data_IF_125335635507
#
_entry.id   IF_125335635507
#
_cell.length_a   1.000
_cell.length_b   1.000
_cell.length_c   1.000
_cell.angle_alpha   90.00
_cell.angle_beta   90.00
_cell.angle_gamma   90.00
#
_symmetry.space_group_name_H-M   'P 1'
#
loop_
_entity.id
_entity.type
_entity.pdbx_description
1 polymer ?
#
# COMPACT_ATOMS: atom_id res chain seq x y z
N UNK A 1 57.22 31.63 -34.35
CA UNK A 1 55.92 32.56 -34.04
C UNK A 1 54.97 31.66 -33.96
N UNK A 2 53.72 32.36 -32.35
CA UNK A 2 53.63 31.89 -31.46
C UNK A 2 52.10 32.13 -31.91
N UNK A 3 51.31 31.82 -32.90
CA UNK A 3 50.01 31.65 -33.13
C UNK A 3 49.09 32.56 -32.03
N UNK A 4 48.85 33.69 -32.98
CA UNK A 4 47.78 34.70 -32.13
C UNK A 4 46.49 33.87 -32.72
N UNK A 5 45.74 33.12 -31.81
CA UNK A 5 44.41 33.09 -31.53
C UNK A 5 43.06 33.29 -31.00
N UNK A 6 42.43 34.23 -31.40
CA UNK A 6 41.95 34.94 -30.57
C UNK A 6 40.16 34.50 -31.23
N UNK A 7 39.82 33.89 -30.47
CA UNK A 7 38.53 33.50 -30.70
C UNK A 7 37.16 34.07 -30.92
N UNK A 8 37.23 34.55 -29.62
CA UNK A 8 36.02 35.56 -29.29
C UNK A 8 36.28 37.29 -29.37
N UNK A 9 37.35 37.27 -29.95
CA UNK A 9 37.59 38.90 -30.50
C UNK A 9 38.14 40.01 -29.85
N UNK A 10 37.99 39.74 -28.32
CA UNK A 10 38.65 40.59 -27.34
C UNK A 10 39.92 41.03 -27.48
N UNK A 11 40.35 40.97 -28.08
CA UNK A 11 41.87 41.54 -28.52
C UNK A 11 43.01 40.88 -27.88
N UNK A 12 42.54 39.67 -26.70
CA UNK A 12 43.74 39.30 -25.53
C UNK A 12 44.20 37.77 -26.84
N UNK A 13 45.19 36.94 -26.43
CA UNK A 13 45.67 35.88 -27.04
C UNK A 13 45.19 34.99 -26.12
N UNK A 14 44.31 33.57 -26.81
CA UNK A 14 43.60 32.75 -25.89
C UNK A 14 44.81 31.86 -25.14
N UNK A 15 45.48 31.92 -25.58
CA UNK A 15 47.09 31.06 -25.26
C UNK A 15 47.97 31.18 -23.75
N UNK A 16 47.91 32.69 -24.07
CA UNK A 16 49.18 33.15 -23.82
C UNK A 16 48.85 34.38 -22.49
N UNK A 17 47.56 35.37 -22.94
CA UNK A 17 47.00 36.66 -22.01
C UNK A 17 45.89 36.58 -21.89
N UNK A 18 44.88 35.68 -22.17
CA UNK A 18 43.43 35.84 -21.92
C UNK A 18 42.82 34.80 -20.92
N UNK A 19 42.19 34.63 -20.05
CA UNK A 19 41.73 34.11 -18.78
C UNK A 19 40.17 33.92 -19.10
N UNK A 20 39.49 34.11 -19.75
CA UNK A 20 37.90 33.94 -20.14
C UNK A 20 38.15 33.86 -21.93
N UNK A 21 37.86 32.45 -22.40
CA UNK A 21 38.27 32.59 -23.67
C UNK A 21 36.91 32.60 -24.36
N UNK A 22 35.62 32.53 -23.83
CA UNK A 22 34.49 32.70 -24.10
C UNK A 22 33.45 34.30 -23.64
N UNK A 23 34.25 35.09 -22.45
CA UNK A 23 34.11 36.37 -22.28
C UNK A 23 32.76 36.22 -21.75
N UNK A 24 32.05 35.45 -20.68
CA UNK A 24 30.85 35.45 -20.56
C UNK A 24 30.69 35.57 -18.77
N UNK A 25 32.54 35.84 -18.64
CA UNK A 25 32.48 36.80 -17.48
C UNK A 25 32.63 35.91 -16.04
N UNK A 26 32.93 34.33 -16.50
CA UNK A 26 33.28 33.74 -15.68
C UNK A 26 35.01 33.15 -16.02
N UNK A 27 36.16 33.07 -15.10
CA UNK A 27 37.28 32.36 -15.63
C UNK A 27 37.64 31.38 -16.14
N UNK A 28 38.14 30.89 -17.50
CA UNK A 28 38.44 29.43 -17.43
C UNK A 28 38.93 28.60 -16.76
N UNK A 29 39.59 28.49 -15.45
CA UNK A 29 39.46 27.97 -14.57
C UNK A 29 38.53 27.00 -13.80
N UNK A 30 37.23 28.70 -13.76
CA UNK A 30 36.09 27.89 -12.99
C UNK A 30 34.71 27.44 -13.97
N UNK A 31 35.20 27.71 -15.16
CA UNK A 31 34.67 27.76 -16.78
C UNK A 31 34.63 26.45 -16.71
N UNK A 32 32.72 25.44 -16.79
CA UNK A 32 33.54 24.29 -17.32
C UNK A 32 33.15 23.68 -19.22
N UNK A 33 32.25 25.13 -19.09
CA UNK A 33 31.84 25.15 -20.82
C UNK A 33 32.38 25.82 -22.00
N UNK A 34 33.98 27.10 -21.41
CA UNK A 34 34.83 27.24 -21.98
C UNK A 34 35.31 26.62 -23.82
N UNK A 35 34.79 25.65 -23.96
CA UNK A 35 34.90 25.29 -25.59
C UNK A 35 33.86 25.92 -26.23
N UNK A 36 33.30 26.78 -25.82
CA UNK A 36 32.17 27.21 -26.82
C UNK A 36 32.22 28.69 -26.88
N UNK A 37 32.84 29.38 -27.86
CA UNK A 37 33.63 30.96 -27.81
C UNK A 37 32.23 32.08 -28.51
N UNK A 38 30.95 31.30 -28.74
CA UNK A 38 30.48 31.78 -28.90
C UNK A 38 28.91 32.74 -28.34
N UNK A 39 29.67 32.85 -26.82
CA UNK A 39 28.68 33.32 -25.67
C UNK A 39 28.37 34.62 -25.67
N UNK A 40 27.29 35.11 -26.83
CA UNK A 40 26.88 36.63 -26.94
C UNK A 40 26.15 36.98 -25.44
N UNK A 41 26.38 36.07 -24.24
CA UNK A 41 25.81 35.92 -22.92
C UNK A 41 26.56 36.08 -21.78
N UNK A 42 26.23 36.91 -20.60
CA UNK A 42 26.87 36.89 -19.69
C UNK A 42 26.93 36.26 -18.50
N UNK A 43 27.71 35.07 -17.51
CA UNK A 43 26.76 34.74 -16.13
C UNK A 43 26.26 35.47 -15.86
N UNK A 44 24.89 34.97 -15.31
CA UNK A 44 23.92 35.76 -14.55
C UNK A 44 23.08 34.84 -13.46
N UNK A 45 22.69 34.75 -12.67
CA UNK A 45 22.26 33.74 -11.52
C UNK A 45 20.88 33.75 -12.35
N UNK A 46 20.68 33.73 -13.20
CA UNK A 46 19.08 33.72 -13.88
C UNK A 46 19.56 32.79 -15.10
N UNK A 47 20.66 32.90 -15.93
CA UNK A 47 20.97 32.33 -17.04
C UNK A 47 22.18 30.93 -17.03
N UNK A 48 22.16 30.82 -15.20
CA UNK A 48 23.92 30.16 -15.10
C UNK A 48 23.12 30.38 -13.44
N UNK A 49 22.64 29.19 -13.14
CA UNK A 49 22.17 28.91 -11.39
C UNK A 49 23.25 28.72 -11.15
N UNK A 50 24.44 27.43 -11.12
CA UNK A 50 25.27 26.92 -10.45
C UNK A 50 26.75 27.22 -10.36
N UNK A 51 26.57 28.81 -11.56
CA UNK A 51 27.79 29.83 -11.33
C UNK A 51 29.10 29.07 -12.10
N UNK A 52 28.65 27.39 -13.11
CA UNK A 52 30.13 27.72 -13.44
C UNK A 52 30.41 27.52 -14.93
N UNK A 53 29.99 28.77 -15.53
CA UNK A 53 30.04 29.21 -16.60
C UNK A 53 29.52 28.54 -17.92
N UNK A 54 28.29 27.56 -17.43
CA UNK A 54 27.89 27.14 -18.64
C UNK A 54 26.28 27.88 -18.62
N UNK A 55 26.07 28.27 -19.65
CA UNK A 55 24.56 28.49 -19.70
C UNK A 55 23.36 27.63 -19.87
N UNK A 56 22.60 27.88 -18.66
CA UNK A 56 21.21 26.46 -18.58
C UNK A 56 20.58 26.40 -19.20
N UNK A 57 20.16 27.44 -20.47
CA UNK A 57 19.73 26.77 -21.81
C UNK A 57 20.21 25.62 -22.26
N UNK A 58 21.41 26.08 -22.50
CA UNK A 58 21.48 25.23 -24.00
C UNK A 58 22.83 24.41 -23.52
N UNK A 59 24.25 24.71 -22.50
CA UNK A 59 25.24 24.05 -22.53
C UNK A 59 25.54 23.44 -21.30
N UNK A 60 24.59 23.53 -20.50
CA UNK A 60 24.67 22.91 -19.03
C UNK A 60 23.60 21.89 -19.36
N UNK A 61 23.87 20.73 -18.58
CA UNK A 61 22.64 19.49 -18.38
C UNK A 61 22.39 19.47 -16.86
N UNK A 62 22.84 20.12 -15.97
CA UNK A 62 22.83 20.01 -14.50
C UNK A 62 23.21 21.31 -13.78
N UNK A 63 21.92 21.99 -13.95
CA UNK A 63 21.41 23.42 -13.86
C UNK A 63 21.98 24.20 -12.38
N UNK A 64 21.94 23.34 -11.43
CA UNK A 64 22.21 23.38 -10.00
C UNK A 64 22.88 23.07 -9.58
N UNK A 65 24.04 21.61 -9.98
CA UNK A 65 25.41 21.29 -10.06
C UNK A 65 25.48 20.42 -8.76
N UNK A 66 24.05 20.04 -8.42
CA UNK A 66 23.75 19.03 -7.19
C UNK A 66 24.05 17.35 -7.78
N UNK A 67 24.38 17.03 -9.17
CA UNK A 67 24.38 15.54 -9.48
C UNK A 67 23.47 15.24 -10.17
N UNK A 68 22.51 15.59 -10.29
CA UNK A 68 21.23 15.01 -10.53
C UNK A 68 20.80 15.89 -12.33
N UNK A 69 21.18 14.85 -13.67
CA UNK A 69 20.96 15.72 -14.80
C UNK A 69 19.29 16.50 -14.90
N UNK A 70 19.56 17.57 -15.55
CA UNK A 70 18.17 17.96 -15.69
C UNK A 70 16.72 17.43 -16.50
N UNK A 71 17.47 16.34 -16.97
CA UNK A 71 16.25 15.22 -17.77
C UNK A 71 15.42 14.57 -16.54
N UNK A 72 16.09 14.20 -15.60
CA UNK A 72 16.07 13.13 -14.43
C UNK A 72 15.60 14.09 -12.97
N UNK A 73 15.86 15.10 -12.75
CA UNK A 73 15.57 16.30 -12.03
C UNK A 73 14.34 16.66 -11.74
N UNK A 74 13.38 16.89 -11.25
CA UNK A 74 12.56 17.55 -11.04
C UNK A 74 12.21 19.22 -10.35
N UNK A 75 13.40 19.23 -10.08
CA UNK A 75 14.15 20.75 -8.94
C UNK A 75 15.53 21.02 -9.62
N UNK A 76 15.11 21.17 -10.79
CA UNK A 76 16.85 22.03 -11.87
C UNK A 76 17.56 23.03 -11.23
N UNK A 77 16.74 23.51 -10.51
CA UNK A 77 17.41 24.83 -9.77
C UNK A 77 17.63 24.79 -8.16
N UNK A 78 17.55 23.74 -7.65
CA UNK A 78 17.33 22.94 -6.07
C UNK A 78 18.82 22.81 -5.70
N UNK A 79 19.95 23.82 -5.55
CA UNK A 79 21.13 23.55 -4.89
C UNK A 79 21.62 22.76 -3.61
N UNK A 80 20.51 22.91 -2.85
CA UNK A 80 20.73 21.82 -1.74
C UNK A 80 19.81 20.96 -1.24
N UNK A 81 19.87 19.92 -1.73
CA UNK A 81 19.19 19.06 -0.85
C UNK A 81 19.33 18.28 0.63
N UNK A 82 18.84 18.03 1.23
CA UNK A 82 18.90 17.68 2.94
C UNK A 82 18.29 16.36 3.04
N UNK A 83 17.46 16.21 2.20
CA UNK A 83 16.54 14.98 2.01
C UNK A 83 15.87 14.92 0.58
N UNK A 84 16.19 13.58 0.40
CA UNK A 84 15.80 13.32 -1.37
C UNK A 84 15.12 11.48 -1.23
N UNK A 85 14.47 11.64 -1.59
CA UNK A 85 14.00 9.80 -0.93
C UNK A 85 13.39 9.13 -2.08
N UNK A 86 13.15 9.39 -3.32
CA UNK A 86 12.91 9.19 -4.39
C UNK A 86 13.91 9.35 -5.15
N UNK A 87 14.91 10.16 -5.28
CA UNK A 87 16.08 10.44 -5.65
C UNK A 87 16.26 11.51 -7.02
N UNK A 88 14.93 12.21 -7.34
CA UNK A 88 14.68 12.78 -8.21
C UNK A 88 15.09 14.46 -8.62
N UNK A 89 16.47 14.96 -7.39
CA UNK A 89 16.94 15.99 -7.12
C UNK A 89 16.34 17.38 -6.58
N UNK A 90 14.73 16.79 -6.06
CA UNK A 90 14.33 17.99 -4.80
C UNK A 90 14.44 17.41 -3.35
N UNK A 91 14.55 18.56 -2.45
CA UNK A 91 13.93 18.45 -1.43
C UNK A 91 12.98 17.97 -0.90
N UNK A 92 12.76 16.83 -0.04
CA UNK A 92 11.53 16.41 0.47
C UNK A 92 10.71 16.97 1.16
N UNK A 93 11.52 18.06 2.13
CA UNK A 93 11.08 19.24 2.72
C UNK A 93 10.55 20.38 2.57
N UNK A 94 10.90 20.96 1.47
CA UNK A 94 10.84 21.97 0.87
C UNK A 94 10.53 22.41 -1.11
N UNK A 95 10.66 21.32 -1.62
CA UNK A 95 10.02 21.52 -2.83
C UNK A 95 9.42 20.25 -3.26
N UNK A 96 9.51 18.83 -2.89
CA UNK A 96 8.81 17.77 -3.36
C UNK A 96 7.85 17.82 -2.14
N UNK A 97 6.67 17.36 -3.24
CA UNK A 97 5.30 16.64 -2.03
C UNK A 97 4.87 15.91 -2.34
N UNK A 98 5.42 14.36 -3.03
CA UNK A 98 5.42 13.10 -3.48
C UNK A 98 6.85 12.41 -3.12
N UNK A 99 7.44 12.10 -1.90
CA UNK A 99 8.73 12.00 -1.33
C UNK A 99 9.13 10.73 -1.92
N UNK A 100 7.94 9.51 -2.48
CA UNK A 100 8.36 8.12 -2.78
C UNK A 100 7.89 7.97 -4.28
N UNK A 101 7.85 9.29 -5.01
CA UNK A 101 7.45 9.38 -6.51
C UNK A 101 6.57 8.42 -7.08
N UNK A 102 5.22 7.96 -6.30
CA UNK A 102 4.27 7.04 -6.81
C UNK A 102 3.08 7.63 -7.67
N UNK A 103 3.06 9.39 -7.06
CA UNK A 103 1.96 10.19 -7.62
C UNK A 103 0.87 10.16 -7.21
N UNK A 104 1.02 9.91 -6.36
CA UNK A 104 0.28 10.41 -4.56
C UNK A 104 0.67 11.32 -3.72
N UNK A 105 0.35 12.51 -3.62
CA UNK A 105 1.15 14.05 -2.73
C UNK A 105 1.15 13.72 -1.33
N UNK A 106 2.37 13.16 -0.36
CA UNK A 106 2.51 13.29 0.74
C UNK A 106 0.93 12.89 1.77
N UNK A 107 0.30 14.21 1.45
CA UNK A 107 -1.05 14.78 2.36
C UNK A 107 -1.63 14.15 2.09
N UNK A 108 -1.90 12.80 1.32
CA UNK A 108 -3.19 11.91 0.91
C UNK A 108 -2.60 10.65 0.91
N UNK A 109 -1.51 10.30 0.80
CA UNK A 109 -0.11 8.99 1.23
C UNK A 109 -0.57 8.68 2.18
N UNK A 110 -0.95 7.62 2.37
CA UNK A 110 -0.82 6.84 4.26
C UNK A 110 0.89 6.10 4.05
N UNK A 111 1.80 6.38 3.22
CA UNK A 111 2.25 5.81 3.06
C UNK A 111 4.13 6.11 2.52
N UNK A 112 4.43 7.90 2.81
CA UNK A 112 4.81 8.49 2.38
C UNK A 112 6.19 8.73 1.53
N UNK A 113 6.72 7.55 2.76
CA UNK A 113 8.20 7.00 2.36
C UNK A 113 7.86 5.47 2.24
N UNK A 114 7.68 4.83 1.62
CA UNK A 114 7.26 3.82 1.09
C UNK A 114 8.20 3.23 -0.34
N UNK A 115 7.57 2.76 -1.25
CA UNK A 115 8.51 1.91 -2.12
C UNK A 115 8.55 2.92 -3.09
N UNK A 116 9.72 3.35 -3.87
CA UNK A 116 9.77 4.41 -4.29
C UNK A 116 9.72 4.49 -6.07
N UNK A 117 9.16 5.35 -7.05
CA UNK A 117 9.37 5.60 -8.38
C UNK A 117 8.10 4.04 -8.93
N UNK A 118 7.01 3.73 -8.60
CA UNK A 118 6.10 3.18 -9.04
C UNK A 118 4.99 4.34 -9.40
N UNK A 119 4.11 3.83 -9.98
CA UNK A 119 2.72 4.28 -10.35
C UNK A 119 1.28 4.15 -9.72
N UNK A 120 0.85 5.05 -8.12
CA UNK A 120 -0.48 4.50 -7.98
C UNK A 120 -1.85 4.35 -9.25
N UNK A 121 -2.48 3.07 -9.24
CA UNK A 121 -3.21 2.87 -9.86
C UNK A 121 -4.45 1.53 -9.14
N UNK A 122 -5.80 1.63 -9.69
CA UNK A 122 -6.52 0.93 -9.35
C UNK A 122 -6.30 -1.07 -9.37
N UNK A 123 -4.75 -1.11 -10.05
CA UNK A 123 -4.44 -2.61 -10.44
C UNK A 123 -3.42 -3.21 -9.47
N UNK A 124 -2.69 -1.52 -8.91
CA UNK A 124 -2.02 -1.94 -7.61
C UNK A 124 -2.12 -1.32 -6.09
N UNK A 125 -2.65 0.07 -5.90
CA UNK A 125 -3.33 0.45 -5.08
C UNK A 125 -4.86 0.54 -5.41
N UNK A 126 -5.57 -0.34 -4.11
CA UNK A 126 -7.16 -0.72 -4.60
C UNK A 126 -7.88 0.69 -3.65
N UNK A 127 -7.36 1.30 -2.76
CA UNK A 127 -8.02 2.37 -1.74
C UNK A 127 -7.74 4.09 -2.67
N UNK A 128 -6.41 3.47 -3.48
CA UNK A 128 -6.16 5.10 -4.14
C UNK A 128 -5.26 5.95 -2.73
N UNK A 129 -4.78 5.03 -1.63
CA UNK A 129 -4.12 5.85 -0.68
C UNK A 129 -2.70 5.85 -0.40
N UNK A 130 -1.84 5.37 -1.47
CA UNK A 130 -0.55 6.02 -2.02
C UNK A 130 0.35 4.37 -1.11
N UNK A 131 -0.27 3.59 -1.30
CA UNK A 131 0.39 2.64 -0.36
C UNK A 131 0.51 0.93 -1.18
N UNK A 132 1.66 0.53 -1.95
CA UNK A 132 1.29 -0.74 -2.60
C UNK A 132 1.04 -1.89 -1.73
N UNK A 133 -0.12 -1.97 -2.27
CA UNK A 133 -1.33 -3.42 -1.73
C UNK A 133 -0.30 -4.87 -1.54
N UNK A 134 0.20 -4.84 -1.95
CA UNK A 134 1.06 -5.60 -2.40
C UNK A 134 2.40 -6.52 -1.39
N UNK A 135 2.98 -4.88 -0.79
CA UNK A 135 3.96 -4.76 -0.13
C UNK A 135 3.85 -4.15 1.27
N UNK A 136 3.16 -3.04 0.92
CA UNK A 136 3.18 -2.11 2.04
C UNK A 136 1.42 -2.16 2.81
N UNK A 137 0.94 -2.11 2.62
CA UNK A 137 -0.41 -1.77 2.57
C UNK A 137 -1.29 -3.51 2.76
N UNK A 138 -1.46 -3.57 3.95
CA UNK A 138 -2.12 -4.88 4.79
C UNK A 138 -3.86 -4.39 4.58
N UNK A 139 -4.39 -3.11 4.58
CA UNK A 139 -5.80 -2.73 4.80
C UNK A 139 -6.50 -2.14 3.60
N UNK A 140 -6.42 -3.40 2.43
CA UNK A 140 -6.94 -2.71 1.33
C UNK A 140 -8.64 -2.92 1.97
N UNK A 141 -9.37 -1.65 1.61
CA UNK A 141 -11.00 -1.07 2.54
C UNK A 141 -11.79 -1.76 1.25
N UNK A 142 -11.72 -2.70 0.33
CA UNK A 142 -12.19 -3.12 -1.04
C UNK A 142 -12.12 -4.47 -1.16
N UNK A 143 -11.75 -5.53 -0.62
CA UNK A 143 -10.88 -6.43 -1.14
C UNK A 143 -12.06 -7.41 -2.13
N UNK A 144 -13.22 -7.57 -1.41
CA UNK A 144 -14.56 -7.96 -1.97
C UNK A 144 -15.11 -7.52 -3.00
N UNK A 145 -15.35 -6.15 -3.25
CA UNK A 145 -15.42 -4.58 -4.51
C UNK A 145 -14.35 -5.59 -5.36
N UNK A 146 -13.26 -5.67 -5.26
CA UNK A 146 -12.30 -5.80 -6.09
C UNK A 146 -12.13 -7.23 -7.15
N UNK A 147 -11.75 -8.44 -5.90
CA UNK A 147 -12.51 -9.35 -6.30
C UNK A 147 -13.94 -9.76 -7.11
N UNK A 148 -14.78 -9.15 -6.58
CA UNK A 148 -15.76 -9.27 -7.85
C UNK A 148 -15.52 -8.37 -9.38
N UNK A 149 -14.59 -7.25 -8.81
CA UNK A 149 -14.67 -6.45 -10.34
C UNK A 149 -13.52 -7.38 -11.31
N UNK A 150 -12.74 -7.83 -10.65
CA UNK A 150 -11.25 -8.32 -11.06
C UNK A 150 -11.54 -9.90 -11.43
N UNK A 151 -12.68 -10.82 -11.16
CA UNK A 151 -13.24 -11.54 -11.31
C UNK A 151 -14.37 -12.57 -11.66
N UNK A 152 -14.74 -12.24 -13.49
CA UNK A 152 -15.95 -12.06 -13.79
C UNK A 152 -16.83 -14.02 -13.14
N UNK A 153 -16.13 -15.03 -12.76
CA UNK A 153 -16.91 -16.06 -12.19
C UNK A 153 -17.41 -15.51 -11.35
N UNK A 154 -16.77 -14.81 -10.18
CA UNK A 154 -17.32 -14.50 -9.01
C UNK A 154 -18.56 -13.71 -8.72
N UNK A 155 -18.61 -12.17 -10.08
CA UNK A 155 -19.68 -12.00 -10.16
C UNK A 155 -20.95 -12.80 -11.26
N UNK A 156 -20.86 -13.08 -11.65
CA UNK A 156 -21.54 -14.53 -11.97
C UNK A 156 -22.28 -15.61 -11.64
N UNK A 157 -21.16 -15.72 -10.38
CA UNK A 157 -22.09 -16.98 -9.07
C UNK A 157 -22.84 -16.22 -7.99
N UNK A 158 -22.46 -14.92 -7.88
CA UNK A 158 -23.15 -14.10 -7.06
C UNK A 158 -24.23 -13.47 -7.48
N UNK A 159 -24.47 -12.73 -8.95
CA UNK A 159 -25.25 -12.73 -9.72
C UNK A 159 -26.54 -13.60 -9.82
N UNK A 160 -25.97 -15.12 -10.10
CA UNK A 160 -26.91 -16.42 -10.20
C UNK A 160 -27.42 -16.55 -8.57
N UNK A 161 -26.64 -16.43 -7.48
CA UNK A 161 -27.55 -16.84 -6.55
C UNK A 161 -28.72 -15.68 -6.14
N UNK A 162 -28.33 -14.62 -6.50
CA UNK A 162 -28.98 -13.37 -6.08
C UNK A 162 -30.40 -13.54 -6.62
N UNK A 163 -30.04 -13.59 -8.27
CA UNK A 163 -31.42 -14.15 -8.84
C UNK A 163 -31.96 -15.26 -8.27
N UNK A 164 -31.42 -16.67 -8.18
CA UNK A 164 -32.07 -17.42 -7.34
C UNK A 164 -32.88 -17.23 -6.14
N UNK A 165 -32.24 -16.41 -5.12
CA UNK A 165 -32.73 -15.92 -3.98
C UNK A 165 -34.23 -14.77 -4.02
N UNK A 166 -34.08 -14.23 -4.66
CA UNK A 166 -35.29 -13.16 -5.82
C UNK A 166 -36.20 -14.25 -6.12
N UNK A 167 -35.77 -15.32 -6.98
CA UNK A 167 -37.17 -15.69 -7.49
C UNK A 167 -37.36 -16.65 -6.34
N UNK A 168 -36.80 -17.07 -5.21
CA UNK A 168 -37.82 -18.03 -4.31
C UNK A 168 -37.74 -17.42 -3.54
N UNK A 169 -37.73 -15.92 -2.99
CA UNK A 169 -39.25 -15.02 -2.12
C UNK A 169 -40.10 -14.81 -3.10
N UNK A 170 -40.09 -14.06 -4.17
CA UNK A 170 -41.15 -14.63 -5.45
C UNK A 170 -42.26 -15.84 -5.80
N UNK A 171 -41.37 -16.66 -5.27
CA UNK A 171 -42.24 -17.72 -5.30
C UNK A 171 -42.49 -18.75 -4.32
N UNK A 172 -42.40 -18.13 -3.09
CA UNK A 172 -42.68 -18.20 -1.53
C UNK A 172 -43.61 -17.28 -1.21
N UNK A 173 -43.83 -16.08 -1.72
CA UNK A 173 -44.73 -15.35 -1.83
C UNK A 173 -46.29 -15.64 -2.80
N UNK A 174 -45.77 -16.53 -3.42
CA UNK A 174 -46.85 -17.51 -4.18
C UNK A 174 -47.43 -18.59 -3.98
N UNK A 175 -46.91 -18.73 -2.86
CA UNK A 175 -46.88 -20.76 -1.81
C UNK A 175 -48.37 -20.15 -1.16
N UNK A 176 -48.21 -18.88 -0.04
CA UNK A 176 -49.35 -18.61 -0.10
C UNK A 176 -51.11 -18.51 -0.61
N UNK A 177 -50.95 -18.99 -1.82
CA UNK A 177 -52.30 -18.91 -2.52
C UNK A 177 -52.35 -20.55 -2.64
N UNK A 178 -51.63 -21.65 -2.54
CA UNK A 178 -52.25 -23.09 -2.85
C UNK A 178 -51.60 -24.00 -1.80
N UNK A 179 -52.83 -24.19 -0.51
CA UNK A 179 -52.59 -25.18 0.12
C UNK A 179 -52.80 -26.86 -0.37
N UNK A 180 -51.65 -27.32 -1.21
CA UNK A 180 -51.99 -28.68 -1.50
C UNK A 180 -51.47 -29.22 0.04
N UNK A 181 -52.58 -29.75 0.72
CA UNK A 181 -51.94 -30.87 2.20
C UNK A 181 -51.74 -31.49 1.69
N UNK A 182 -50.00 -32.07 1.77
CA UNK A 182 -49.31 -33.00 1.53
C UNK A 182 -49.23 -33.54 3.52
N UNK A 183 -49.46 -34.05 4.09
CA UNK A 183 -49.37 -34.92 5.49
C UNK A 183 -48.11 -35.55 5.60
N UNK A 184 -46.88 -34.98 5.71
CA UNK A 184 -45.47 -35.02 5.89
C UNK A 184 -45.63 -36.00 7.30
N UNK A 185 -45.23 -37.21 7.19
CA UNK A 185 -44.97 -38.24 8.26
C UNK A 185 -43.92 -37.60 9.06
N UNK A 186 -43.31 -36.71 9.36
CA UNK A 186 -42.10 -36.33 10.19
C UNK A 186 -42.64 -36.34 11.29
N UNK A 187 -43.68 -35.92 12.02
CA UNK A 187 -44.53 -37.02 13.17
C UNK A 187 -43.92 -38.24 14.15
N UNK A 188 -44.26 -39.00 13.23
CA UNK A 188 -43.41 -40.53 13.55
C UNK A 188 -42.22 -40.92 13.89
N UNK A 189 -41.21 -39.68 13.04
CA UNK A 189 -39.39 -39.97 13.48
C UNK A 189 -39.25 -39.19 14.87
N UNK A 190 -39.86 -38.21 14.90
CA UNK A 190 -39.08 -37.17 16.30
C UNK A 190 -40.19 -38.19 17.71
N UNK A 191 -41.16 -38.65 17.46
CA UNK A 191 -41.85 -39.77 18.46
C UNK A 191 -40.99 -41.13 18.76
N UNK A 192 -40.36 -42.06 17.79
CA UNK A 192 -39.21 -42.51 17.67
C UNK A 192 -38.02 -42.36 18.38
N UNK A 193 -37.60 -41.17 18.54
CA UNK A 193 -36.29 -40.72 18.83
C UNK A 193 -36.32 -40.03 20.55
N UNK A 194 -37.98 -39.51 20.79
CA UNK A 194 -38.20 -39.57 21.98
C UNK A 194 -38.28 -40.43 22.93
N UNK A 195 -38.58 -41.85 22.91
CA UNK A 195 -38.60 -42.94 23.87
C UNK A 195 -37.07 -43.63 24.22
N UNK A 196 -36.44 -42.07 25.29
CA UNK A 196 -34.92 -42.92 25.44
C UNK A 196 -35.76 -43.02 27.41
N UNK A 197 -36.05 -43.79 27.72
CA UNK A 197 -35.30 -44.44 29.23
C UNK A 197 -36.42 -42.98 30.08
N UNK A 198 -36.99 -43.85 31.02
CA UNK A 198 -37.55 -42.49 32.04
C UNK A 198 -35.83 -42.73 33.10
N UNK A 199 -35.69 -41.48 33.36
CA UNK A 199 -34.87 -41.24 34.48
C UNK A 199 -35.09 -41.28 35.59
N UNK A 200 -34.52 -42.83 36.40
CA UNK A 200 -34.81 -43.43 37.85
C UNK A 200 -33.66 -42.53 38.58
N UNK A 201 -33.99 -41.80 39.85
CA UNK A 201 -33.02 -41.41 40.52
C UNK A 201 -31.81 -42.19 40.65
N UNK A 202 -30.43 -41.88 40.67
CA UNK A 202 -29.71 -42.34 40.28
C UNK A 202 -29.23 -42.39 42.15
N UNK A 203 -28.85 -43.22 42.65
CA UNK A 203 -28.42 -43.89 44.02
C UNK A 203 -27.08 -43.58 44.08
N UNK A 204 -26.44 -42.53 44.92
CA UNK A 204 -25.13 -42.51 44.99
C UNK A 204 -23.81 -43.31 44.59
N UNK A 205 -24.29 -44.62 45.26
CA UNK A 205 -23.33 -45.48 44.63
C UNK A 205 -23.31 -46.25 43.83
N UNK A 206 -24.03 -45.75 42.61
CA UNK A 206 -24.32 -46.16 40.91
C UNK A 206 -23.54 -45.31 40.42
N UNK A 207 -23.50 -43.65 41.24
CA UNK A 207 -22.44 -42.41 40.50
C UNK A 207 -21.17 -42.86 40.72
N UNK A 208 -20.76 -43.53 42.04
CA UNK A 208 -19.15 -43.51 41.94
C UNK A 208 -19.00 -44.87 41.35
N UNK A 209 -19.63 -45.74 40.89
CA UNK A 209 -19.22 -47.31 40.40
C UNK A 209 -19.50 -46.97 38.75
N UNK A 210 -20.14 -45.96 38.15
CA UNK A 210 -20.00 -45.35 36.94
C UNK A 210 -19.07 -44.38 36.41
N UNK A 211 -18.23 -43.50 37.54
CA UNK A 211 -16.78 -42.83 37.73
C UNK A 211 -15.94 -43.75 37.58
N UNK A 212 -16.37 -44.84 38.74
CA UNK A 212 -14.80 -45.84 38.44
C UNK A 212 -14.61 -46.44 37.32
N UNK A 213 -15.89 -47.07 36.25
CA UNK A 213 -15.78 -47.43 35.17
C UNK A 213 -15.45 -46.66 34.13
N UNK A 214 -15.40 -45.27 34.05
CA UNK A 214 -14.89 -44.01 33.08
C UNK A 214 -13.31 -44.14 34.02
N UNK A 215 -13.06 -44.67 34.49
CA UNK A 215 -11.16 -44.59 34.74
C UNK A 215 -10.47 -43.81 36.09
N UNK A 216 -11.80 -43.03 36.92
CA UNK A 216 -11.12 -42.85 38.26
C UNK A 216 -10.96 -43.71 39.24
N UNK A 217 -10.04 -43.36 40.05
CA UNK A 217 -9.61 -43.99 40.93
C UNK A 217 -10.90 -43.93 42.14
N UNK A 218 -11.22 -45.40 42.85
CA UNK A 218 -12.28 -45.51 43.50
C UNK A 218 -12.33 -44.17 44.57
N UNK A 219 -11.61 -43.97 45.33
CA UNK A 219 -11.45 -42.65 46.34
C UNK A 219 -11.33 -41.43 45.40
N UNK A 220 -11.25 -41.07 44.24
CA UNK A 220 -11.60 -40.08 43.36
C UNK A 220 -13.07 -39.85 43.37
N UNK A 221 -13.18 -40.79 42.54
CA UNK A 221 -15.20 -40.93 42.04
C UNK A 221 -16.09 -40.60 43.28
N UNK A 222 -15.59 -41.13 44.75
CA UNK A 222 -16.44 -41.42 46.07
C UNK A 222 -16.30 -39.39 46.67
N UNK A 223 -15.40 -38.73 46.10
CA UNK A 223 -14.39 -37.16 46.70
C UNK A 223 -15.69 -36.52 45.94
N UNK A 224 -16.14 -36.85 44.49
CA UNK A 224 -16.61 -35.98 43.56
C UNK A 224 -18.20 -36.57 43.54
N UNK A 225 -18.82 -37.31 44.04
CA UNK A 225 -19.85 -37.55 44.40
C UNK A 225 -20.38 -36.98 46.06
N UNK A 226 -19.68 -36.90 46.97
CA UNK A 226 -19.59 -36.35 48.19
C UNK A 226 -19.70 -34.73 47.97
N UNK A 227 -18.90 -34.35 47.50
CA UNK A 227 -18.94 -32.33 47.38
C UNK A 227 -20.26 -32.65 46.38
N UNK A 228 -20.59 -32.76 45.42
CA UNK A 228 -21.98 -32.91 44.51
C UNK A 228 -22.93 -33.21 45.56
N UNK A 229 -23.08 -34.37 46.15
CA UNK A 229 -24.29 -33.67 47.65
C UNK A 229 -24.28 -33.12 48.66
N UNK A 230 -23.07 -32.36 48.56
CA UNK A 230 -22.99 -31.37 49.92
C UNK A 230 -23.68 -29.88 49.42
N UNK A 231 -23.06 -29.73 48.31
CA UNK A 231 -23.30 -28.61 47.06
C UNK A 231 -24.49 -28.50 46.77
N UNK A 232 -25.29 -29.90 46.42
CA UNK A 232 -27.13 -30.12 46.64
C UNK A 232 -27.48 -29.83 47.73
N UNK A 233 -27.10 -30.12 49.19
CA UNK A 233 -27.51 -29.67 50.30
C UNK A 233 -27.19 -28.37 50.80
N UNK A 234 -26.38 -27.63 50.43
CA UNK A 234 -26.26 -26.30 50.51
C UNK A 234 -27.18 -25.56 50.11
N UNK A 235 -27.77 -25.77 48.45
CA UNK A 235 -28.60 -25.38 47.55
C UNK A 235 -30.20 -25.75 48.10
N UNK A 236 -30.56 -25.96 48.65
CA UNK A 236 -32.22 -26.86 49.75
C UNK A 236 -31.82 -26.25 50.78
#
# INVERSE_FOLDING_TARGET
PHSHTDNDGDGCDDYTEDNDLDNDGIASIFDNCEGDPTAGWISTISDDYDGDGCEDATEDWDDDGDGVFDVDDKCQTSMTVNSDFDRDGCDDETEDWDDDGDGVPDSADSCPLGMINWNSNSDNDIDGDGCMDSIEDNHVSGKVLHTLRSNAFMTLIIGSLTVLMLAGMVLSTRRERGRSDFADQTWSVEESMHSASPLTPETPEKQVRDLSDLGYSPEVAKAIVENEERARRDRN
#
